data_IF_725758981397
#
_entry.id   IF_725758981397
#
_cell.length_a   1.000
_cell.length_b   1.000
_cell.length_c   1.000
_cell.angle_alpha   90.00
_cell.angle_beta   90.00
_cell.angle_gamma   90.00
#
_symmetry.space_group_name_H-M   'P 1'
#
loop_
_entity.id
_entity.type
_entity.pdbx_description
1 polymer ?
#
# COMPACT_ATOMS: atom_id res chain seq x y z
N UNK A 1 2.51 53.40 -32.07
CA UNK A 1 3.06 52.37 -32.91
C UNK A 1 1.94 51.55 -33.08
N UNK A 2 1.31 51.71 -33.87
CA UNK A 2 0.47 51.01 -34.58
C UNK A 2 0.67 50.13 -35.09
N UNK A 3 0.05 48.77 -34.82
CA UNK A 3 -0.12 47.65 -35.75
C UNK A 3 -0.98 46.44 -35.02
N UNK A 4 -2.36 46.10 -36.07
CA UNK A 4 -3.18 45.34 -35.97
C UNK A 4 -2.84 44.34 -36.85
N UNK A 5 -3.11 42.40 -36.49
CA UNK A 5 -3.21 41.80 -37.84
C UNK A 5 -3.66 41.14 -37.00
N UNK A 6 -5.05 40.27 -36.30
CA UNK A 6 -6.08 39.60 -37.83
C UNK A 6 -5.44 37.63 -37.70
N UNK A 7 -6.53 36.88 -37.68
CA UNK A 7 -7.57 35.83 -37.88
C UNK A 7 -7.52 35.06 -37.10
N UNK A 8 -8.84 34.75 -36.66
CA UNK A 8 -9.91 33.88 -36.57
C UNK A 8 -10.54 33.48 -35.62
N UNK A 9 -11.70 32.70 -34.99
CA UNK A 9 -13.10 32.37 -36.01
C UNK A 9 -14.30 32.21 -35.33
N UNK A 10 -15.39 32.88 -35.45
CA UNK A 10 -16.55 32.73 -34.67
C UNK A 10 -17.51 31.49 -35.13
N UNK A 11 -17.87 31.35 -34.06
CA UNK A 11 -19.61 30.37 -33.99
C UNK A 11 -19.95 31.20 -32.75
N UNK A 12 -20.87 32.34 -33.68
CA UNK A 12 -22.36 32.66 -32.72
C UNK A 12 -23.56 31.39 -32.76
N UNK A 13 -23.73 31.52 -31.81
CA UNK A 13 -25.39 30.69 -30.97
C UNK A 13 -26.00 30.92 -30.52
N UNK A 14 -26.76 32.39 -30.41
CA UNK A 14 -27.31 32.94 -29.50
C UNK A 14 -28.58 32.04 -29.81
N UNK A 15 -29.93 32.57 -28.99
CA UNK A 15 -31.59 31.94 -28.57
C UNK A 15 -31.09 30.97 -28.27
N UNK A 16 -32.15 30.69 -27.12
CA UNK A 16 -32.68 29.68 -26.60
C UNK A 16 -33.20 29.56 -25.23
N UNK A 17 -33.86 30.67 -24.94
CA UNK A 17 -34.16 31.05 -23.01
C UNK A 17 -35.61 30.17 -23.21
N UNK A 18 -35.42 28.81 -22.12
CA UNK A 18 -36.50 28.20 -22.05
C UNK A 18 -36.44 27.31 -20.53
N UNK A 19 -37.08 28.35 -19.39
CA UNK A 19 -37.60 28.90 -18.67
C UNK A 19 -38.40 27.45 -18.08
N UNK A 20 -37.36 26.48 -17.31
CA UNK A 20 -38.92 25.34 -16.94
C UNK A 20 -37.36 25.13 -15.36
N UNK A 21 -37.83 25.91 -14.06
CA UNK A 21 -38.05 25.49 -12.92
C UNK A 21 -38.42 24.01 -12.45
N UNK A 22 -37.65 23.00 -11.90
CA UNK A 22 -37.90 22.12 -11.15
C UNK A 22 -37.19 21.70 -9.87
N UNK A 23 -37.91 22.71 -9.04
CA UNK A 23 -37.52 22.46 -7.71
C UNK A 23 -38.58 21.12 -7.31
N UNK A 24 -37.75 19.97 -6.65
CA UNK A 24 -38.43 19.03 -6.30
C UNK A 24 -37.86 18.75 -4.69
N UNK A 25 -38.41 19.39 -4.03
CA UNK A 25 -38.61 18.89 -2.81
C UNK A 25 -39.57 17.92 -2.25
N UNK A 26 -38.65 17.00 -1.85
CA UNK A 26 -39.71 15.52 -1.53
C UNK A 26 -38.28 14.82 -0.03
N UNK A 27 -39.75 14.79 0.66
CA UNK A 27 -39.74 14.76 2.20
C UNK A 27 -38.51 13.96 2.56
N UNK A 28 -37.69 14.17 3.30
CA UNK A 28 -37.00 13.23 4.21
C UNK A 28 -37.59 12.03 4.95
N UNK A 29 -37.72 10.97 4.32
CA UNK A 29 -37.92 9.38 4.89
C UNK A 29 -36.90 9.50 5.40
N UNK A 30 -36.72 9.20 7.02
CA UNK A 30 -35.32 9.08 7.56
C UNK A 30 -34.43 7.51 7.24
N UNK A 31 -34.08 6.93 6.13
CA UNK A 31 -33.29 5.72 5.80
C UNK A 31 -32.46 5.90 7.68
N UNK A 32 -33.28 4.29 8.47
CA UNK A 32 -32.23 3.97 9.50
C UNK A 32 -30.89 3.89 9.42
N UNK A 33 -30.16 3.86 9.66
CA UNK A 33 -28.65 3.06 9.27
C UNK A 33 -28.59 1.87 9.49
N UNK A 34 -28.69 1.64 8.08
CA UNK A 34 -27.73 0.20 8.13
C UNK A 34 -26.37 0.25 8.95
N UNK A 35 -26.48 -0.52 9.97
CA UNK A 35 -25.31 -0.96 10.27
C UNK A 35 -23.99 -1.90 9.32
N UNK A 36 -23.21 -1.00 8.63
CA UNK A 36 -22.37 -1.48 7.84
C UNK A 36 -22.10 -2.87 8.66
N UNK A 37 -22.63 -3.94 8.40
CA UNK A 37 -22.16 -5.30 8.80
C UNK A 37 -20.67 -5.78 8.10
N UNK A 38 -19.77 -5.47 9.07
CA UNK A 38 -18.23 -5.81 8.50
C UNK A 38 -18.05 -7.30 7.76
N UNK A 39 -18.83 -7.13 6.32
CA UNK A 39 -18.24 -7.78 5.32
C UNK A 39 -16.85 -8.52 5.70
N UNK A 40 -16.56 -9.46 6.55
CA UNK A 40 -14.71 -10.15 6.00
C UNK A 40 -14.81 -10.40 4.96
N UNK A 41 -14.45 -9.90 3.72
CA UNK A 41 -14.03 -9.94 2.66
C UNK A 41 -12.90 -10.85 2.59
N UNK A 42 -13.42 -12.41 2.87
CA UNK A 42 -12.68 -13.49 2.70
C UNK A 42 -11.33 -13.35 1.38
N UNK A 43 -10.16 -12.64 1.89
CA UNK A 43 -9.26 -12.60 0.90
C UNK A 43 -8.96 -14.10 -0.05
N UNK A 44 -9.05 -13.98 -0.71
CA UNK A 44 -8.90 -15.11 -1.94
C UNK A 44 -7.11 -15.51 -1.58
N UNK A 45 -6.51 -17.24 -1.36
CA UNK A 45 -5.72 -17.16 -0.82
C UNK A 45 -4.64 -16.90 -2.47
N UNK A 46 -3.67 -16.18 -1.61
CA UNK A 46 -2.11 -16.07 -2.78
C UNK A 46 -1.95 -17.00 -3.68
N UNK A 47 -1.08 -17.16 -4.84
CA UNK A 47 -0.77 -17.60 -5.48
C UNK A 47 0.31 -18.45 -4.79
N UNK A 48 1.04 -17.70 -3.43
CA UNK A 48 2.24 -18.66 -2.82
C UNK A 48 1.24 -19.47 -1.88
N UNK A 49 -0.13 -19.17 -1.36
CA UNK A 49 -0.71 -20.11 -0.11
C UNK A 49 -1.12 -21.17 -1.34
N UNK A 50 -1.30 -20.86 -2.81
CA UNK A 50 -1.88 -21.91 -3.65
C UNK A 50 -0.79 -22.95 -3.94
N UNK A 51 0.12 -22.29 -4.00
CA UNK A 51 1.80 -23.38 -4.58
C UNK A 51 1.88 -24.33 -3.66
N UNK A 52 1.93 -23.52 -2.00
CA UNK A 52 2.56 -24.50 -1.05
C UNK A 52 1.28 -25.20 -0.19
N UNK A 53 0.61 -25.14 -0.80
CA UNK A 53 -0.74 -25.26 0.04
C UNK A 53 -1.22 -25.15 1.55
N UNK A 54 -0.33 -24.27 2.09
CA UNK A 54 -0.54 -23.77 3.89
C UNK A 54 -0.24 -21.88 3.95
N UNK A 55 -0.28 -21.98 4.63
CA UNK A 55 0.01 -20.22 5.12
C UNK A 55 1.71 -20.06 5.26
N UNK A 56 2.19 -19.44 3.99
CA UNK A 56 3.28 -18.99 4.01
C UNK A 56 3.72 -17.63 4.54
N UNK A 57 5.64 -17.76 4.95
CA UNK A 57 5.64 -16.73 5.59
C UNK A 57 7.52 -16.55 5.27
N UNK A 58 7.70 -15.17 4.68
CA UNK A 58 9.42 -15.50 4.08
C UNK A 58 9.74 -13.94 4.92
N UNK A 59 10.79 -14.26 5.59
CA UNK A 59 11.72 -13.12 6.31
C UNK A 59 12.93 -12.77 5.61
N UNK A 60 13.57 -11.80 5.01
CA UNK A 60 14.98 -11.60 3.99
C UNK A 60 15.70 -10.01 4.52
N UNK A 61 16.48 -10.06 4.22
CA UNK A 61 17.40 -8.77 4.11
C UNK A 61 17.63 -8.45 2.75
N UNK A 62 17.10 -7.08 2.32
CA UNK A 62 17.64 -6.34 1.31
C UNK A 62 18.62 -5.41 1.45
N UNK A 63 19.83 -5.51 0.58
CA UNK A 63 20.20 -4.24 0.40
C UNK A 63 19.64 -3.13 -0.62
N UNK A 64 19.42 -2.01 0.17
CA UNK A 64 18.90 -0.98 -0.57
C UNK A 64 19.73 0.01 -0.76
N UNK A 65 21.31 -0.10 -0.84
CA UNK A 65 21.98 0.70 -1.39
C UNK A 65 22.74 0.21 -3.27
N UNK A 66 24.08 -0.25 -2.96
CA UNK A 66 24.27 -0.93 -4.31
C UNK A 66 24.16 -2.49 -4.74
N UNK A 67 24.22 -2.96 -3.55
CA UNK A 67 23.05 -4.81 -3.52
C UNK A 67 24.36 -5.55 -3.63
N UNK A 68 25.57 -4.95 -2.83
CA UNK A 68 26.99 -5.68 -2.91
C UNK A 68 26.68 -5.82 -1.41
N UNK A 69 26.14 -5.89 -0.26
CA UNK A 69 26.41 -5.78 1.27
C UNK A 69 25.71 -7.17 1.28
N UNK A 70 26.23 -8.65 0.57
CA UNK A 70 25.68 -9.80 1.09
C UNK A 70 25.79 -10.36 2.41
N UNK A 71 26.76 -9.89 3.10
CA UNK A 71 26.79 -10.29 4.48
C UNK A 71 26.56 -9.54 5.49
N UNK A 72 25.67 -8.19 4.91
CA UNK A 72 24.89 -7.53 6.54
C UNK A 72 25.82 -6.47 7.50
N UNK A 73 27.00 -6.19 6.60
CA UNK A 73 27.71 -5.24 6.77
C UNK A 73 27.63 -3.46 6.86
N UNK A 74 26.28 -3.28 6.40
CA UNK A 74 26.15 -1.34 6.14
C UNK A 74 24.83 -1.39 7.01
N UNK A 75 24.69 -0.16 7.13
CA UNK A 75 23.41 0.13 7.93
C UNK A 75 22.30 0.53 6.39
N UNK A 76 22.79 0.30 5.43
CA UNK A 76 21.43 0.77 4.07
C UNK A 76 21.07 -1.11 3.86
N UNK A 77 20.51 -1.47 4.91
CA UNK A 77 19.80 -2.65 4.83
C UNK A 77 18.10 -2.47 5.56
N UNK A 78 17.31 -3.15 4.61
CA UNK A 78 15.95 -3.08 4.72
C UNK A 78 15.56 -4.54 5.63
N UNK A 79 15.19 -5.01 6.66
CA UNK A 79 14.26 -5.68 7.19
C UNK A 79 13.01 -6.29 6.23
N UNK A 80 13.05 -6.85 5.71
CA UNK A 80 11.50 -7.37 4.64
C UNK A 80 10.73 -8.47 5.18
N UNK A 81 9.57 -8.43 4.53
CA UNK A 81 8.70 -9.89 5.18
C UNK A 81 7.88 -9.81 4.27
N UNK A 82 6.80 -11.23 4.12
CA UNK A 82 5.94 -11.53 3.45
C UNK A 82 4.94 -12.36 4.30
N UNK A 83 3.79 -12.18 4.14
CA UNK A 83 2.68 -13.27 4.86
C UNK A 83 1.77 -13.61 3.50
N UNK A 84 1.53 -14.70 3.29
CA UNK A 84 0.10 -15.19 2.07
C UNK A 84 -1.11 -14.82 2.21
N UNK A 85 -1.01 -14.70 3.89
CA UNK A 85 -2.25 -14.44 4.68
C UNK A 85 -3.17 -13.25 4.69
N UNK A 86 -2.12 -12.28 4.96
CA UNK A 86 -2.86 -10.82 5.12
C UNK A 86 -3.16 -9.82 4.39
N UNK A 87 -2.64 -10.57 3.35
CA UNK A 87 -3.27 -9.43 1.86
C UNK A 87 -2.47 -8.59 1.48
N UNK A 88 -1.11 -7.41 2.71
CA UNK A 88 -0.53 -7.00 2.57
C UNK A 88 0.80 -7.16 1.18
N UNK A 89 1.29 -8.40 0.90
CA UNK A 89 2.26 -8.45 -0.15
C UNK A 89 3.37 -8.06 0.90
N UNK A 90 4.84 -8.34 -0.24
CA UNK A 90 5.90 -8.19 0.35
C UNK A 90 5.90 -6.47 1.21
N UNK A 91 6.92 -6.32 1.69
CA UNK A 91 6.96 -4.71 2.64
C UNK A 91 8.30 -4.94 3.66
N UNK A 92 8.51 -4.09 4.07
CA UNK A 92 9.47 -3.51 5.37
C UNK A 92 8.58 -4.12 6.62
N UNK A 93 9.09 -4.90 7.57
CA UNK A 93 8.94 -4.73 8.75
C UNK A 93 9.38 -3.84 9.71
N UNK A 94 10.50 -3.28 9.34
CA UNK A 94 10.79 -2.42 9.90
C UNK A 94 10.83 -0.78 9.30
N UNK A 95 10.95 0.19 9.42
CA UNK A 95 10.36 1.44 8.86
C UNK A 95 11.53 2.31 8.02
N UNK A 96 12.53 1.97 8.74
CA UNK A 96 14.01 2.77 8.35
C UNK A 96 15.14 1.61 7.55
N UNK A 97 15.50 2.22 6.90
CA UNK A 97 17.36 1.01 7.09
C UNK A 97 18.24 1.13 8.32
N UNK A 98 18.85 0.13 8.43
CA UNK A 98 19.44 0.24 9.28
C UNK A 98 20.75 -1.06 9.22
N UNK A 99 21.07 -1.50 10.27
CA UNK A 99 21.95 -3.20 9.65
C UNK A 99 20.82 -4.40 10.50
N UNK A 100 20.44 -5.31 9.52
CA UNK A 100 19.81 -6.50 10.38
C UNK A 100 20.80 -7.61 9.29
N UNK A 101 20.88 -8.08 10.13
CA UNK A 101 21.23 -9.79 10.17
C UNK A 101 20.68 -10.86 10.29
N UNK A 102 20.62 -11.88 9.39
CA UNK A 102 19.89 -13.24 9.92
C UNK A 102 18.63 -13.51 10.43
N UNK A 103 17.75 -12.84 9.93
CA UNK A 103 16.48 -12.64 10.01
C UNK A 103 15.99 -14.35 10.49
N UNK A 104 15.23 -14.09 11.71
CA UNK A 104 14.20 -15.82 11.63
C UNK A 104 13.18 -15.74 12.40
N UNK A 105 11.97 -16.27 11.69
CA UNK A 105 10.45 -16.15 12.39
C UNK A 105 11.01 -17.45 13.46
N UNK A 106 9.85 -16.86 14.66
CA UNK A 106 10.06 -17.62 15.71
C UNK A 106 8.95 -18.90 15.39
N UNK A 107 9.08 -20.03 16.51
CA UNK A 107 8.13 -21.12 16.93
C UNK A 107 6.81 -20.72 15.72
N UNK A 108 6.07 -19.99 17.25
CA UNK A 108 4.77 -19.27 16.82
C UNK A 108 4.37 -18.94 15.49
N UNK A 109 5.07 -18.31 15.05
CA UNK A 109 5.21 -17.40 13.94
C UNK A 109 4.66 -16.05 13.44
N UNK A 110 4.62 -15.68 14.96
CA UNK A 110 4.06 -14.18 15.02
C UNK A 110 5.06 -13.32 15.56
N UNK A 111 6.29 -13.33 15.39
CA UNK A 111 7.27 -12.52 15.66
C UNK A 111 8.59 -13.28 15.11
N UNK A 112 9.70 -11.66 14.19
CA UNK A 112 10.87 -12.07 13.64
C UNK A 112 11.74 -11.68 14.64
N UNK A 113 12.65 -12.40 14.51
CA UNK A 113 14.14 -12.55 15.59
C UNK A 113 15.27 -11.88 14.43
N UNK A 114 15.82 -10.90 14.70
CA UNK A 114 17.30 -10.70 13.73
C UNK A 114 18.29 -9.94 14.48
N UNK A 115 19.68 -9.71 14.17
CA UNK A 115 20.68 -9.66 14.82
C UNK A 115 21.10 -8.10 14.01
N UNK A 116 21.73 -7.26 15.04
CA UNK A 116 22.40 -6.12 14.29
C UNK A 116 24.18 -6.31 14.82
N UNK A 117 24.61 -6.71 13.59
CA UNK A 117 26.23 -7.07 13.49
C UNK A 117 27.33 -6.03 13.79
N UNK A 118 27.13 -4.66 13.74
CA UNK A 118 27.50 -3.38 14.20
C UNK A 118 27.10 -3.14 15.68
N UNK A 119 26.56 -3.44 16.37
CA UNK A 119 25.96 -3.77 17.72
C UNK A 119 25.66 -4.96 17.88
N UNK A 120 26.10 -5.73 18.11
CA UNK A 120 26.17 -7.22 18.73
C UNK A 120 25.10 -7.65 19.85
N UNK A 121 23.86 -7.60 19.01
CA UNK A 121 23.01 -7.52 19.66
C UNK A 121 21.89 -8.33 18.99
N UNK A 122 20.67 -8.97 19.48
CA UNK A 122 19.34 -9.61 19.14
C UNK A 122 18.04 -8.94 19.45
N UNK A 123 17.40 -8.34 17.81
CA UNK A 123 16.26 -7.60 18.77
C UNK A 123 15.22 -8.33 18.00
N UNK A 124 13.74 -7.99 18.19
CA UNK A 124 12.27 -8.44 17.57
C UNK A 124 11.42 -7.56 17.18
N UNK A 125 10.67 -7.68 16.35
CA UNK A 125 9.94 -7.33 15.66
C UNK A 125 8.22 -8.27 14.83
N UNK A 126 7.03 -7.49 14.61
CA UNK A 126 5.97 -8.21 14.19
C UNK A 126 5.79 -8.21 13.09
#
# INVERSE_FOLDING_TARGET
MVHVFQIASQRVFLFGVALAAWLVVSAACGTSGGSQESQSVEAKPSEVQILTGARTRVVWVQDVADGTDIISKSEQLMLMGYDSHDGLGERPLHPTPGNYGRPLITPLGNRVVFSDQLQPSVFVVN
#
